data_IF_835656475201
#
_entry.id   IF_835656475201
#
_cell.length_a   1.000
_cell.length_b   1.000
_cell.length_c   1.000
_cell.angle_alpha   90.00
_cell.angle_beta   90.00
_cell.angle_gamma   90.00
#
_symmetry.space_group_name_H-M   'P 1'
#
loop_
_entity.id
_entity.type
_entity.pdbx_description
1 polymer ?
#
# COMPACT_ATOMS: atom_id res chain seq x y z
N UNK A 1 3.60 -18.16 -11.06
CA UNK A 1 2.51 -16.37 -10.69
C UNK A 1 2.64 -16.39 -9.63
N UNK A 2 3.21 -14.98 -8.69
CA UNK A 2 3.02 -14.62 -7.64
C UNK A 2 1.56 -13.88 -7.22
N UNK A 3 1.12 -14.19 -5.88
CA UNK A 3 -0.09 -13.70 -5.67
C UNK A 3 0.11 -12.01 -5.08
N UNK A 4 -0.87 -11.18 -5.37
CA UNK A 4 -0.23 -10.25 -4.66
C UNK A 4 -0.49 -10.45 -3.44
N UNK A 5 -0.01 -9.57 -2.40
CA UNK A 5 0.05 -9.32 -1.03
C UNK A 5 -1.47 -9.25 -0.33
N UNK A 6 -1.88 -10.02 0.29
CA UNK A 6 -3.33 -10.03 1.02
C UNK A 6 -4.86 -11.13 0.75
N UNK A 7 -3.73 -11.52 -0.50
CA UNK A 7 -4.33 -12.72 -1.61
C UNK A 7 -3.95 -14.31 -1.39
N UNK A 8 -4.18 -15.44 -1.63
CA UNK A 8 -3.69 -16.54 -1.04
C UNK A 8 -4.56 -17.71 -2.46
N UNK A 9 -4.31 -18.76 -2.67
CA UNK A 9 -4.76 -19.64 -3.34
C UNK A 9 -5.06 -20.96 -2.40
N UNK A 10 -6.55 -21.16 -3.12
CA UNK A 10 -7.30 -22.46 -1.95
C UNK A 10 -8.18 -23.13 -2.85
N UNK A 11 -7.46 -24.41 -3.11
CA UNK A 11 -8.27 -24.78 -3.61
C UNK A 11 -8.21 -24.31 -5.29
N UNK A 12 -7.47 -24.04 -6.00
CA UNK A 12 -7.46 -23.35 -7.30
C UNK A 12 -8.17 -22.22 -7.61
N UNK A 13 -9.08 -21.33 -6.19
CA UNK A 13 -9.45 -20.40 -6.22
C UNK A 13 -8.63 -19.39 -5.32
N UNK A 14 -8.47 -17.89 -5.88
CA UNK A 14 -7.44 -17.07 -5.20
C UNK A 14 -8.97 -16.38 -4.55
N UNK A 15 -8.47 -15.94 -3.25
CA UNK A 15 -9.27 -15.54 -1.98
C UNK A 15 -8.61 -14.58 -1.35
N UNK A 16 -9.10 -13.60 -1.02
CA UNK A 16 -8.70 -12.76 -0.14
C UNK A 16 -8.52 -13.31 1.57
N UNK A 17 -7.10 -12.72 1.84
CA UNK A 17 -6.78 -13.38 3.03
C UNK A 17 -6.77 -12.55 4.00
N UNK A 18 -7.95 -12.48 5.14
CA UNK A 18 -8.21 -11.54 5.91
C UNK A 18 -7.17 -10.66 6.81
N UNK A 19 -6.49 -11.66 7.60
CA UNK A 19 -5.21 -11.07 8.15
C UNK A 19 -4.65 -10.15 7.31
N UNK A 20 -4.28 -10.73 6.32
CA UNK A 20 -3.31 -9.72 5.62
C UNK A 20 -4.01 -8.47 4.85
N UNK A 21 -5.07 -8.97 4.27
CA UNK A 21 -6.39 -7.84 3.79
C UNK A 21 -6.13 -6.88 4.86
N UNK A 22 -5.94 -6.89 6.23
CA UNK A 22 -6.45 -5.95 7.29
C UNK A 22 -5.28 -4.96 7.10
N UNK A 23 -4.27 -5.26 7.03
CA UNK A 23 -3.07 -4.74 6.56
C UNK A 23 -2.65 -4.04 5.52
N UNK A 24 -3.46 -4.51 4.42
CA UNK A 24 -3.54 -3.46 3.17
C UNK A 24 -4.32 -2.64 3.17
N UNK A 25 -5.61 -2.44 3.85
CA UNK A 25 -6.52 -1.80 4.36
C UNK A 25 -5.71 -0.64 4.91
N UNK A 26 -5.21 -0.71 6.09
CA UNK A 26 -4.54 0.06 7.17
C UNK A 26 -3.40 1.02 6.41
N UNK A 27 -3.12 0.39 5.28
CA UNK A 27 -1.91 1.02 4.89
C UNK A 27 -2.40 2.38 3.59
N UNK A 28 -3.64 1.56 3.08
CA UNK A 28 -4.29 2.97 2.47
C UNK A 28 -4.91 4.07 3.59
N UNK A 29 -5.20 3.40 4.71
CA UNK A 29 -5.74 4.45 5.23
C UNK A 29 -4.85 5.42 6.09
N UNK A 30 -3.66 4.72 6.36
CA UNK A 30 -3.09 5.32 7.00
C UNK A 30 -2.29 6.94 5.99
N UNK A 31 -2.11 6.49 4.16
CA UNK A 31 -1.23 7.34 3.25
C UNK A 31 -2.47 8.02 2.99
N UNK A 32 -3.99 7.85 3.43
CA UNK A 32 -4.93 8.98 2.63
C UNK A 32 -4.85 10.00 4.22
N UNK A 33 -4.67 9.24 5.39
CA UNK A 33 -4.84 10.80 6.61
C UNK A 33 -3.73 11.10 6.22
N UNK A 34 -2.63 11.14 5.27
CA UNK A 34 -1.61 12.23 5.02
C UNK A 34 -0.37 11.90 5.68
N UNK A 35 -0.29 10.45 6.25
CA UNK A 35 1.16 9.38 6.69
C UNK A 35 2.22 9.85 5.65
N UNK A 36 3.49 9.59 5.35
CA UNK A 36 4.46 9.35 4.95
C UNK A 36 4.94 8.04 4.61
N UNK A 37 5.67 7.54 3.29
CA UNK A 37 6.10 6.30 2.75
C UNK A 37 6.60 5.76 3.94
N UNK A 38 7.52 6.51 4.76
CA UNK A 38 8.67 6.26 5.98
C UNK A 38 7.71 5.96 6.92
N UNK A 39 6.81 7.09 7.67
CA UNK A 39 5.58 7.06 8.67
C UNK A 39 5.02 5.10 8.66
N UNK A 40 4.67 5.12 7.28
CA UNK A 40 3.59 3.86 6.97
C UNK A 40 4.56 2.53 7.15
N UNK A 41 6.03 2.77 6.20
CA UNK A 41 6.76 1.42 6.98
C UNK A 41 7.24 1.41 8.69
N UNK A 42 7.44 2.77 9.27
CA UNK A 42 7.74 2.25 10.64
C UNK A 42 6.27 1.86 11.52
N UNK A 43 5.24 2.42 11.06
CA UNK A 43 4.16 1.23 11.44
C UNK A 43 3.72 0.36 11.50
N UNK A 44 3.74 -0.13 10.10
CA UNK A 44 3.52 -1.51 9.72
C UNK A 44 4.88 -2.60 11.03
N UNK A 45 6.73 -1.69 10.86
CA UNK A 45 7.19 -2.69 11.59
C UNK A 45 7.00 -2.35 12.94
N UNK A 46 6.62 -1.53 13.63
CA UNK A 46 5.73 -1.45 14.76
C UNK A 46 4.55 -2.33 15.50
N UNK A 47 4.04 -2.81 14.27
CA UNK A 47 3.05 -3.70 14.22
C UNK A 47 3.41 -4.86 13.98
N UNK A 48 4.52 -5.36 13.99
CA UNK A 48 5.15 -6.80 13.74
C UNK A 48 4.27 -7.57 12.56
N UNK A 49 4.34 -6.60 11.04
CA UNK A 49 3.58 -6.86 10.31
C UNK A 49 4.83 -6.99 9.23
N UNK A 50 5.22 -8.58 8.64
CA UNK A 50 5.98 -8.78 7.34
C UNK A 50 5.85 -8.29 6.58
N UNK A 51 7.37 -7.86 5.57
CA UNK A 51 6.88 -7.66 4.60
C UNK A 51 6.28 -8.98 3.33
N UNK A 52 5.68 -8.34 1.71
CA UNK A 52 5.72 -9.90 1.28
C UNK A 52 6.72 -10.58 0.95
N UNK A 53 8.02 -9.94 1.08
CA UNK A 53 8.79 -11.25 0.96
C UNK A 53 9.70 -11.88 2.02
N UNK A 54 8.67 -11.42 3.19
CA UNK A 54 8.71 -12.06 4.64
C UNK A 54 10.15 -11.20 5.57
N UNK A 55 9.92 -9.65 5.31
CA UNK A 55 11.20 -9.07 5.59
C UNK A 55 10.58 -8.90 6.97
N UNK A 56 10.85 -8.07 8.22
CA UNK A 56 10.66 -7.76 9.31
C UNK A 56 10.36 -6.47 9.33
N UNK A 57 11.37 -5.51 7.94
CA UNK A 57 10.36 -4.29 8.08
C UNK A 57 10.48 -3.96 6.32
N UNK A 58 9.36 -3.30 6.13
CA UNK A 58 8.72 -3.16 4.83
C UNK A 58 9.99 -1.83 4.21
N UNK A 59 9.82 -2.29 2.89
CA UNK A 59 10.92 -0.84 1.98
C UNK A 59 9.65 0.58 1.62
N UNK A 60 9.85 1.15 1.19
CA UNK A 60 9.04 2.03 0.70
C UNK A 60 8.59 2.26 -0.41
N UNK A 61 9.47 1.94 -1.25
CA UNK A 61 9.32 1.61 -2.52
C UNK A 61 8.19 -0.09 -2.61
N UNK A 62 7.87 -0.90 -1.52
CA UNK A 62 7.45 -2.11 -1.32
C UNK A 62 5.89 -1.07 -1.04
N UNK A 63 5.59 -0.70 -0.06
CA UNK A 63 4.59 0.64 0.29
C UNK A 63 3.50 1.15 -1.08
N UNK A 64 4.61 2.05 -1.90
CA UNK A 64 4.28 2.45 -2.64
C UNK A 64 3.70 1.51 -3.86
N UNK A 65 4.16 0.49 -4.50
CA UNK A 65 4.05 -0.69 -5.47
C UNK A 65 2.60 -0.68 -4.86
N UNK A 66 2.41 -1.43 -3.71
CA UNK A 66 0.97 -2.07 -2.89
C UNK A 66 0.12 -0.61 -3.42
N UNK A 67 0.13 0.58 -2.99
CA UNK A 67 -0.66 1.67 -3.01
C UNK A 67 -1.13 1.63 -4.66
N UNK A 68 -0.56 1.07 -5.59
CA UNK A 68 -0.66 1.64 -6.84
C UNK A 68 -1.29 0.28 -7.51
N UNK A 69 -1.26 -0.86 -7.00
CA UNK A 69 -1.58 -2.15 -7.81
C UNK A 69 -3.36 -2.30 -7.26
N UNK A 70 -3.74 -1.99 -8.73
CA UNK A 70 -4.87 -2.68 -9.05
C UNK A 70 -5.81 -3.44 -8.52
N UNK A 71 -5.03 -4.22 -7.97
CA UNK A 71 -5.40 -5.99 -7.76
C UNK A 71 -5.97 -5.66 -6.17
N UNK A 72 -5.89 -4.37 -5.48
CA UNK A 72 -6.71 -4.26 -4.57
C UNK A 72 -7.49 -3.54 -4.30
N UNK A 73 -8.56 -3.30 -5.09
CA UNK A 73 -9.48 -2.64 -5.31
C UNK A 73 -10.96 -3.63 -4.77
N UNK A 74 -10.42 -5.04 -4.71
CA UNK A 74 -11.82 -5.59 -4.47
C UNK A 74 -11.49 -5.58 -2.24
N UNK A 75 -10.57 -5.38 -2.11
CA UNK A 75 -9.78 -5.39 -0.66
C UNK A 75 -10.36 -4.13 -0.28
N UNK A 76 -10.04 -2.71 -0.88
CA UNK A 76 -9.88 -1.37 -0.43
C UNK A 76 -11.35 -0.57 -0.96
N UNK A 77 -11.63 -0.86 -2.06
CA UNK A 77 -12.86 -0.41 -3.04
C UNK A 77 -12.21 0.97 -3.76
N UNK A 78 -13.11 0.72 -4.67
CA UNK A 78 -12.61 1.59 -5.99
C UNK A 78 -12.37 3.03 -5.51
N UNK A 79 -13.41 3.49 -4.39
CA UNK A 79 -13.26 4.87 -4.07
C UNK A 79 -11.69 5.77 -3.19
N UNK A 80 -11.32 4.39 -2.08
CA UNK A 80 -10.28 4.24 -1.71
C UNK A 80 -8.85 4.08 -2.58
N UNK A 81 -9.46 3.27 -3.52
CA UNK A 81 -8.09 3.13 -4.50
C UNK A 81 -7.79 4.52 -5.16
N UNK A 82 -8.94 5.11 -5.91
CA UNK A 82 -9.07 6.34 -6.87
C UNK A 82 -8.10 6.91 -6.46
N UNK A 83 -8.49 7.76 -4.75
CA UNK A 83 -7.94 8.44 -3.71
C UNK A 83 -6.40 8.46 -3.54
N UNK A 84 -5.97 7.35 -3.04
CA UNK A 84 -4.84 7.13 -3.30
C UNK A 84 -4.17 7.40 -4.49
N UNK A 85 -4.57 6.90 -5.70
CA UNK A 85 -4.03 7.53 -6.70
C UNK A 85 -3.65 9.38 -6.90
N UNK A 86 -4.49 9.89 -7.00
CA UNK A 86 -5.16 11.02 -6.69
C UNK A 86 -4.03 11.31 -5.87
N UNK A 87 -3.95 11.22 -4.54
CA UNK A 87 -2.70 11.69 -3.41
C UNK A 87 -1.32 11.49 -4.10
N UNK A 88 -1.08 10.25 -4.57
CA UNK A 88 0.61 10.03 -5.38
C UNK A 88 0.53 10.81 -5.91
N UNK A 89 -0.40 11.71 -7.05
CA UNK A 89 -0.02 12.14 -8.30
C UNK A 89 0.12 13.63 -7.62
N UNK A 90 -0.92 14.40 -6.79
CA UNK A 90 -0.60 15.28 -5.79
C UNK A 90 0.66 15.41 -4.96
N UNK A 91 1.57 14.74 -4.18
CA UNK A 91 2.47 14.55 -3.64
C UNK A 91 3.81 14.44 -4.75
N UNK A 92 3.87 13.88 -6.12
CA UNK A 92 4.77 14.13 -6.98
C UNK A 92 4.71 15.53 -7.71
N UNK A 93 3.67 15.92 -7.88
CA UNK A 93 3.82 17.21 -8.22
C UNK A 93 4.08 18.25 -7.48
N UNK A 94 3.94 18.07 -6.24
CA UNK A 94 4.28 18.82 -5.05
C UNK A 94 5.56 19.46 -5.41
N UNK A 95 6.66 18.30 -5.24
CA UNK A 95 7.94 17.80 -5.06
C UNK A 95 8.24 18.36 -6.52
N UNK A 96 7.44 18.02 -7.55
CA UNK A 96 8.32 19.01 -8.69
C UNK A 96 8.49 20.59 -8.67
N UNK A 97 7.31 20.66 -8.44
CA UNK A 97 6.87 22.45 -8.31
C UNK A 97 8.24 22.90 -7.45
N UNK A 98 8.18 22.26 -6.10
CA UNK A 98 9.46 22.69 -5.04
C UNK A 98 10.82 22.35 -6.13
N UNK A 99 10.93 21.79 -6.41
CA UNK A 99 12.35 21.22 -7.13
C UNK A 99 13.08 22.47 -7.77
N UNK A 100 12.63 22.58 -8.87
CA UNK A 100 12.76 23.61 -9.94
C UNK A 100 13.37 25.12 -8.90
N UNK A 101 12.31 25.42 -7.99
CA UNK A 101 12.03 26.68 -7.64
C UNK A 101 12.49 27.62 -8.40
N UNK A 102 13.06 27.65 -8.70
CA UNK A 102 13.39 28.30 -9.66
C UNK A 102 13.66 29.53 -9.16
#
# INVERSE_FOLDING_TARGET
MKLPYGYILVNEEIIVYEEKADAVRSIFEYYLAGASLGKIVDMLHAKDILSPSGNPKWGRAAVDKLLSNAKYIPIVGVRTYMDAQFERERRCKATRYQSPSL
#
